data_IF_463981835177
#
_entry.id   IF_463981835177
#
_cell.length_a   1.000
_cell.length_b   1.000
_cell.length_c   1.000
_cell.angle_alpha   90.00
_cell.angle_beta   90.00
_cell.angle_gamma   90.00
#
_symmetry.space_group_name_H-M   'P 1'
#
loop_
_entity.id
_entity.type
_entity.pdbx_description
1 polymer ?
#
# COMPACT_ATOMS: atom_id res chain seq x y z
N UNK A 1 0.82 16.65 -26.72
CA UNK A 1 0.31 15.40 -26.69
C UNK A 1 0.85 14.39 -25.75
N UNK A 2 2.19 14.28 -25.15
CA UNK A 2 2.43 13.55 -24.10
C UNK A 2 2.06 13.54 -22.92
N UNK A 3 1.80 14.83 -22.49
CA UNK A 3 0.93 14.87 -21.00
C UNK A 3 -0.13 14.28 -21.28
N UNK A 4 -1.11 14.11 -22.49
CA UNK A 4 -2.25 13.42 -22.42
C UNK A 4 -1.89 12.30 -22.04
N UNK A 5 -0.98 11.68 -22.29
CA UNK A 5 -0.54 10.11 -22.99
C UNK A 5 -0.20 10.22 -21.05
N UNK A 6 0.46 10.15 -20.87
CA UNK A 6 0.86 10.44 -18.69
C UNK A 6 0.06 10.84 -17.95
N UNK A 7 -0.90 11.47 -18.29
CA UNK A 7 -2.46 11.51 -17.75
C UNK A 7 -2.78 10.89 -17.70
N UNK A 8 -3.54 10.42 -18.93
CA UNK A 8 -4.17 8.90 -18.89
C UNK A 8 -3.74 7.57 -18.02
N UNK A 9 -2.24 7.12 -18.47
CA UNK A 9 -1.46 6.31 -17.46
C UNK A 9 -1.32 6.19 -16.67
N UNK A 10 -1.44 7.75 -15.89
CA UNK A 10 -1.58 7.32 -14.41
C UNK A 10 -3.08 7.64 -13.67
N UNK A 11 -4.11 7.89 -14.46
CA UNK A 11 -5.45 7.69 -14.12
C UNK A 11 -6.20 6.39 -14.42
N UNK A 12 -5.25 5.74 -15.31
CA UNK A 12 -5.34 3.87 -15.60
C UNK A 12 -5.01 3.60 -14.09
N UNK A 13 -4.06 4.21 -13.68
CA UNK A 13 -3.61 2.71 -12.69
C UNK A 13 -4.03 3.11 -11.23
N UNK A 14 -4.70 4.43 -11.30
CA UNK A 14 -5.28 4.71 -10.28
C UNK A 14 -6.77 3.66 -10.24
N UNK A 15 -7.54 4.14 -11.35
CA UNK A 15 -9.01 3.30 -11.49
C UNK A 15 -8.37 1.23 -11.12
N UNK A 16 -7.50 0.93 -11.61
CA UNK A 16 -6.73 -0.52 -11.88
C UNK A 16 -7.01 -0.46 -10.06
N UNK A 17 -5.51 0.11 -9.75
CA UNK A 17 -5.73 0.13 -8.14
C UNK A 17 -7.10 0.22 -6.95
N UNK A 18 -7.76 1.26 -7.68
CA UNK A 18 -9.26 1.84 -7.02
C UNK A 18 -10.01 0.07 -7.01
N UNK A 19 -10.19 -0.91 -8.29
CA UNK A 19 -10.90 -2.21 -8.34
C UNK A 19 -10.27 -3.01 -7.65
N UNK A 20 -8.77 -3.09 -7.75
CA UNK A 20 -8.21 -4.03 -6.74
C UNK A 20 -8.03 -4.15 -5.66
N UNK A 21 -8.79 -2.80 -4.42
CA UNK A 21 -8.30 -2.55 -3.48
C UNK A 21 -9.94 -2.90 -2.95
N UNK A 22 -11.27 -2.58 -3.50
CA UNK A 22 -12.36 -2.84 -3.73
C UNK A 22 -12.69 -4.15 -3.87
N UNK A 23 -11.96 -5.19 -4.65
CA UNK A 23 -12.32 -6.61 -4.66
C UNK A 23 -11.95 -6.88 -3.55
N UNK A 24 -10.52 -6.48 -2.70
CA UNK A 24 -9.91 -7.84 -1.90
C UNK A 24 -11.23 -7.60 -0.84
N UNK A 25 -11.60 -6.23 -0.18
CA UNK A 25 -12.62 -5.84 0.73
C UNK A 25 -13.70 -7.08 1.00
N UNK A 26 -14.38 -7.71 -0.04
CA UNK A 26 -14.99 -8.60 -0.72
C UNK A 26 -15.26 -9.98 -0.24
N UNK A 27 -14.20 -10.17 -0.47
CA UNK A 27 -13.56 -11.87 -0.13
C UNK A 27 -13.37 -12.58 0.29
N UNK A 28 -14.31 -13.29 0.75
CA UNK A 28 -14.37 -14.50 2.33
C UNK A 28 -12.56 -14.97 2.23
N UNK A 29 -12.19 -15.34 1.26
CA UNK A 29 -10.69 -15.89 1.84
C UNK A 29 -9.90 -16.27 0.01
N UNK A 30 -8.90 -15.54 -0.06
CA UNK A 30 -8.15 -15.36 -1.31
C UNK A 30 -6.34 -15.43 -0.80
N UNK A 31 -5.95 -16.07 -1.71
CA UNK A 31 -4.13 -16.23 -2.02
C UNK A 31 -3.84 -14.33 -2.61
N UNK A 32 -3.05 -13.80 -1.84
CA UNK A 32 -2.72 -12.56 -1.92
C UNK A 32 -1.18 -12.09 -1.99
N UNK A 33 -0.86 -11.37 -2.97
CA UNK A 33 0.71 -10.69 -2.74
C UNK A 33 0.11 -9.43 -1.76
N UNK A 34 0.88 -9.54 -0.37
CA UNK A 34 0.37 -8.26 0.43
C UNK A 34 1.03 -7.21 -0.30
N UNK A 35 1.78 -7.11 -1.41
CA UNK A 35 2.88 -5.77 -1.86
C UNK A 35 2.26 -5.35 -3.05
N UNK A 36 1.57 -5.97 -3.76
CA UNK A 36 0.28 -5.44 -4.48
C UNK A 36 -0.49 -4.81 -3.68
N UNK A 37 -1.63 -5.08 -2.62
CA UNK A 37 -2.57 -4.34 -1.99
C UNK A 37 -1.66 -3.14 -1.57
N UNK A 38 -0.30 -3.02 -0.27
CA UNK A 38 0.00 -2.19 0.07
C UNK A 38 0.50 -1.16 -0.93
N UNK A 39 0.66 -1.50 -2.53
CA UNK A 39 0.98 -0.77 -3.23
C UNK A 39 -0.43 -0.08 -3.89
N UNK A 40 -1.62 -0.65 -3.91
CA UNK A 40 -2.59 -0.04 -4.16
C UNK A 40 -3.30 1.09 -3.65
N UNK A 41 -2.96 0.33 -1.74
CA UNK A 41 -3.45 1.60 -0.95
C UNK A 41 -2.36 3.03 -0.95
N UNK A 42 -0.98 2.52 -1.36
CA UNK A 42 -0.20 3.76 -1.93
C UNK A 42 -0.81 4.74 -2.64
N UNK A 43 -1.37 4.34 -4.02
CA UNK A 43 -1.82 4.95 -4.82
C UNK A 43 -2.89 5.39 -4.70
N UNK A 44 -4.21 4.42 -3.66
CA UNK A 44 -5.30 5.74 -3.56
C UNK A 44 -4.62 6.65 -2.80
N UNK A 45 -4.32 6.50 -1.73
CA UNK A 45 -3.75 7.71 -0.64
C UNK A 45 -2.72 8.64 -0.98
N UNK A 46 -1.88 8.64 -2.85
CA UNK A 46 -1.29 9.78 -3.16
C UNK A 46 -1.11 10.90 -2.59
N UNK A 47 -3.00 11.48 -2.89
CA UNK A 47 -3.49 13.15 -2.84
C UNK A 47 -3.32 13.32 -1.22
N UNK A 48 -3.10 12.57 -0.42
CA UNK A 48 -2.55 12.65 1.23
C UNK A 48 -1.29 13.23 1.56
N UNK A 49 -0.20 12.51 0.67
CA UNK A 49 0.97 12.79 0.60
C UNK A 49 1.95 13.77 0.25
N UNK A 50 0.84 14.80 -0.87
CA UNK A 50 1.15 15.97 -1.75
C UNK A 50 1.90 16.75 -0.01
N UNK A 51 1.72 16.77 0.66
CA UNK A 51 1.84 17.73 1.97
C UNK A 51 3.46 17.46 2.16
N UNK A 52 4.39 16.55 1.09
CA UNK A 52 6.14 16.72 1.65
C UNK A 52 5.94 15.27 2.66
N UNK A 53 5.28 14.26 2.52
CA UNK A 53 5.29 12.42 2.40
C UNK A 53 6.00 11.97 1.40
N UNK A 54 7.27 11.13 1.52
CA UNK A 54 7.85 10.43 0.64
C UNK A 54 7.61 8.92 1.02
N UNK A 55 7.15 8.03 0.30
CA UNK A 55 6.72 6.30 0.82
C UNK A 55 8.15 5.33 -0.19
N UNK A 56 8.74 5.05 0.90
CA UNK A 56 9.51 3.77 0.72
C UNK A 56 9.27 2.69 0.51
N UNK A 57 9.73 1.24 0.10
CA UNK A 57 9.51 0.26 0.36
C UNK A 57 10.65 -0.61 0.34
N UNK A 58 10.57 -0.91 0.88
CA UNK A 58 11.69 -2.47 1.39
C UNK A 58 10.82 -3.74 1.53
N UNK A 59 10.80 -4.22 0.21
CA UNK A 59 10.15 -5.99 0.13
C UNK A 59 10.97 -6.82 -0.19
N UNK A 60 10.92 -7.68 1.01
CA UNK A 60 11.31 -9.16 0.73
C UNK A 60 10.30 -9.86 -0.19
N UNK A 61 11.18 -9.68 -1.32
CA UNK A 61 10.42 -10.56 -2.89
C UNK A 61 10.14 -11.92 -2.65
N UNK A 62 10.91 -12.42 -1.58
CA UNK A 62 10.93 -13.81 -1.16
C UNK A 62 9.58 -14.81 -0.22
N UNK A 63 8.80 -13.47 0.12
CA UNK A 63 8.00 -13.75 0.45
C UNK A 63 6.80 -14.80 -0.08
N UNK A 64 6.49 -15.61 0.68
CA UNK A 64 5.48 -16.27 -0.47
C UNK A 64 3.87 -15.31 -0.47
N UNK A 65 3.01 -15.53 -1.08
CA UNK A 65 1.56 -15.48 -0.90
C UNK A 65 0.88 -15.50 0.24
N UNK A 66 -0.10 -14.80 0.95
CA UNK A 66 -0.79 -14.97 1.77
C UNK A 66 -2.15 -15.74 1.46
N UNK A 67 -2.69 -16.79 2.34
CA UNK A 67 -4.02 -16.69 2.36
C UNK A 67 -4.21 -15.76 3.29
N UNK A 68 -5.26 -15.25 3.28
CA UNK A 68 -6.11 -14.08 4.14
C UNK A 68 -7.64 -13.84 3.86
N UNK A 69 -8.45 -13.64 4.91
CA UNK A 69 -9.63 -13.22 4.53
C UNK A 69 -9.11 -11.61 3.99
N UNK A 70 -10.01 -11.47 2.99
CA UNK A 70 -9.57 -10.43 2.35
C UNK A 70 -10.33 -8.64 3.11
N UNK A 71 -11.31 -9.44 3.50
CA UNK A 71 -12.05 -8.28 4.68
C UNK A 71 -11.20 -7.64 5.36
N UNK A 72 -11.00 -6.16 5.10
CA UNK A 72 -10.07 -5.12 5.80
C UNK A 72 -8.96 -4.95 6.29
N UNK A 73 -8.45 -6.26 5.12
CA UNK A 73 -6.80 -5.92 5.37
C UNK A 73 -6.18 -4.63 4.58
N UNK A 74 -6.80 -3.46 3.68
CA UNK A 74 -6.68 -2.67 3.08
C UNK A 74 -7.23 -1.55 3.63
N UNK A 75 -7.69 -1.41 5.05
CA UNK A 75 -8.27 -0.95 5.97
C UNK A 75 -7.37 -0.40 6.87
N UNK A 76 -6.51 -1.84 7.28
CA UNK A 76 -4.97 -2.05 8.28
C UNK A 76 -4.28 -1.55 7.51
N UNK A 77 -4.15 -1.35 6.18
CA UNK A 77 -3.53 -0.65 5.77
C UNK A 77 -2.91 0.99 5.60
N UNK A 78 -4.01 1.31 5.40
CA UNK A 78 -5.00 2.82 5.06
C UNK A 78 -4.30 3.43 7.06
N UNK A 79 -4.97 2.51 7.76
CA UNK A 79 -4.64 3.30 9.08
C UNK A 79 -2.83 2.85 9.31
N UNK A 80 -2.76 2.02 8.95
CA UNK A 80 -1.03 2.17 9.75
C UNK A 80 -0.31 3.25 8.36
N UNK A 81 -0.71 3.58 7.78
CA UNK A 81 -0.21 4.99 6.46
C UNK A 81 -0.56 5.72 7.24
N UNK A 82 -1.60 6.10 7.71
CA UNK A 82 -2.41 7.24 8.35
C UNK A 82 -2.19 7.66 9.65
N UNK A 83 -1.03 6.65 10.51
CA UNK A 83 -0.75 6.62 11.61
C UNK A 83 0.48 7.54 11.58
N UNK A 84 1.30 6.33 10.45
CA UNK A 84 2.76 7.10 10.55
C UNK A 84 2.59 8.43 10.05
N UNK A 85 1.63 8.97 8.72
CA UNK A 85 1.71 10.28 8.52
C UNK A 85 1.70 11.21 9.90
N UNK A 86 0.53 10.79 10.27
CA UNK A 86 0.30 11.53 12.00
C UNK A 86 1.56 11.91 12.86
N UNK A 87 2.05 10.44 13.20
CA UNK A 87 3.28 10.34 13.97
C UNK A 87 4.08 11.69 13.22
N UNK A 88 4.35 11.99 12.06
CA UNK A 88 5.58 12.47 11.54
C UNK A 88 5.27 14.22 11.12
N UNK A 89 3.77 14.45 11.47
CA UNK A 89 2.90 15.46 11.21
C UNK A 89 2.72 16.25 9.74
N UNK A 90 2.60 15.40 8.95
CA UNK A 90 2.47 15.12 7.75
C UNK A 90 3.80 15.53 6.54
N UNK A 91 5.13 15.15 7.25
CA UNK A 91 5.79 15.73 6.38
C UNK A 91 7.01 14.42 6.47
N UNK A 92 8.10 14.45 5.89
CA UNK A 92 9.23 13.41 5.94
C UNK A 92 9.06 11.91 5.19
N UNK A 93 9.61 11.18 5.71
CA UNK A 93 9.40 9.60 4.88
C UNK A 93 9.45 8.48 5.71
N UNK A 94 8.06 7.84 5.15
CA UNK A 94 7.47 6.90 5.79
C UNK A 94 8.69 5.17 4.93
N UNK A 95 9.24 4.44 5.65
CA UNK A 95 10.14 3.43 4.81
C UNK A 95 8.62 1.89 5.41
N UNK A 96 8.17 1.54 4.03
CA UNK A 96 7.50 0.09 4.16
C UNK A 96 8.19 -0.77 4.15
N UNK A 97 8.55 -1.89 5.31
CA UNK A 97 9.27 -2.85 5.27
C UNK A 97 8.88 -4.85 5.22
N UNK A 98 8.62 -4.81 4.73
CA UNK A 98 8.18 -6.40 4.65
C UNK A 98 9.36 -7.61 4.95
N UNK A 99 9.34 -8.50 5.71
CA UNK A 99 11.01 -9.49 6.29
C UNK A 99 9.91 -11.13 6.38
N UNK A 100 10.27 -11.69 6.33
CA UNK A 100 10.10 -13.45 7.36
C UNK A 100 10.69 -13.12 8.61
N UNK A 101 9.96 -13.12 9.76
CA UNK A 101 10.30 -13.26 11.17
C UNK A 101 10.21 -14.73 11.62
N UNK A 102 10.83 -15.67 12.12
CA UNK A 102 10.22 -16.85 12.39
C UNK A 102 9.43 -17.67 11.82
N UNK A 103 8.13 -17.52 11.89
CA UNK A 103 7.06 -18.50 10.99
C UNK A 103 6.34 -17.54 10.44
N UNK A 104 6.00 -16.19 10.99
CA UNK A 104 5.10 -15.53 10.51
C UNK A 104 5.90 -14.08 9.27
N UNK A 105 4.91 -13.37 8.69
CA UNK A 105 5.31 -12.62 7.57
C UNK A 105 5.53 -10.78 8.26
N UNK A 106 6.52 -10.51 8.78
CA UNK A 106 5.91 -9.21 9.09
C UNK A 106 6.06 -7.77 8.41
N UNK A 107 5.11 -6.92 8.50
CA UNK A 107 4.99 -6.14 7.71
C UNK A 107 5.24 -4.72 8.93
N UNK A 108 6.74 -3.91 8.36
CA UNK A 108 6.71 -2.70 9.17
C UNK A 108 6.56 -1.61 9.08
N UNK A 109 6.10 -0.80 9.52
CA UNK A 109 6.25 0.99 9.11
C UNK A 109 7.32 1.84 10.00
N UNK A 110 8.06 2.56 9.26
CA UNK A 110 8.95 2.90 10.08
C UNK A 110 8.78 4.86 9.34
N UNK A 111 9.07 5.56 10.50
CA UNK A 111 9.14 7.15 9.95
C UNK A 111 10.90 7.71 10.40
N UNK A 112 10.93 8.65 9.45
CA UNK A 112 12.14 9.22 9.46
C UNK A 112 11.71 10.85 9.21
#
# INVERSE_FOLDING_TARGET
MEDIRVGSVRISRIIRAMKSYSHMDQSPQREVDIHEGIDDTVIIMQHRFKQGVTVHRDYDRSLPHLTVYGNGLNQVWANLIDNAMDAMSGRGDIVVKTYHEMNEVVIEYATR
#
